data_IF_829855345120
#
_entry.id   IF_829855345120
#
_cell.length_a   1.000
_cell.length_b   1.000
_cell.length_c   1.000
_cell.angle_alpha   90.00
_cell.angle_beta   90.00
_cell.angle_gamma   90.00
#
_symmetry.space_group_name_H-M   'P 1'
#
loop_
_entity.id
_entity.type
_entity.pdbx_description
1 polymer ?
#
# COMPACT_ATOMS: atom_id res chain seq x y z
N UNK A 1 -22.70 6.77 -26.68
CA UNK A 1 -23.75 6.39 -25.78
C UNK A 1 -23.71 6.03 -24.60
N UNK A 2 -24.35 6.98 -23.79
CA UNK A 2 -23.91 6.94 -22.25
C UNK A 2 -24.33 5.02 -21.43
N UNK A 3 -23.68 4.26 -21.72
CA UNK A 3 -23.47 2.90 -21.25
C UNK A 3 -23.94 2.92 -19.59
N UNK A 4 -25.82 3.03 -20.09
CA UNK A 4 -26.93 3.15 -18.61
C UNK A 4 -25.96 1.88 -17.65
N UNK A 5 -25.52 2.79 -16.59
CA UNK A 5 -24.62 1.67 -15.28
C UNK A 5 -26.03 1.28 -14.48
N UNK A 6 -25.95 -0.31 -14.44
CA UNK A 6 -27.43 -1.23 -13.68
C UNK A 6 -26.51 -0.31 -12.01
N UNK A 7 -27.98 0.01 -11.98
CA UNK A 7 -27.85 0.09 -10.50
C UNK A 7 -27.32 -1.09 -9.57
N UNK A 8 -26.64 -0.88 -7.99
CA UNK A 8 -25.66 -1.83 -8.01
C UNK A 8 -26.05 -1.08 -6.28
N UNK A 9 -26.67 -2.37 -5.33
CA UNK A 9 -26.10 -1.87 -3.93
C UNK A 9 -24.60 -2.55 -3.35
N UNK A 10 -24.18 -1.52 -3.03
CA UNK A 10 -22.90 -1.92 -2.88
C UNK A 10 -22.49 -1.47 -1.47
N UNK A 11 -21.95 -2.05 -0.73
CA UNK A 11 -21.02 -1.79 1.07
C UNK A 11 -19.81 -1.20 0.39
N UNK A 12 -18.98 0.00 1.05
CA UNK A 12 -17.99 0.07 0.56
C UNK A 12 -17.29 -0.02 2.73
N UNK A 13 -16.26 -0.88 2.48
CA UNK A 13 -15.75 -1.31 3.64
C UNK A 13 -14.37 -0.49 4.10
N UNK A 14 -14.69 -0.08 4.88
CA UNK A 14 -13.17 1.12 5.76
C UNK A 14 -13.45 0.15 6.97
N UNK A 15 -12.13 1.30 7.72
CA UNK A 15 -11.89 1.45 8.58
C UNK A 15 -13.15 2.34 9.58
N UNK A 16 -13.29 1.84 10.92
CA UNK A 16 -14.34 3.15 11.57
C UNK A 16 -14.13 4.48 11.45
N UNK A 17 -12.82 4.86 11.81
CA UNK A 17 -11.83 6.35 11.68
C UNK A 17 -12.13 7.17 10.67
N UNK A 18 -12.38 5.91 9.40
CA UNK A 18 -12.17 6.62 7.88
C UNK A 18 -13.73 7.01 7.23
N UNK A 19 -15.01 6.40 8.08
CA UNK A 19 -16.04 6.92 7.68
C UNK A 19 -16.07 8.85 7.40
N UNK A 20 -15.74 9.09 5.85
CA UNK A 20 -16.27 10.48 5.65
C UNK A 20 -17.65 10.79 5.97
N UNK A 21 -17.72 12.10 7.09
CA UNK A 21 -18.95 12.47 7.36
C UNK A 21 -19.69 12.83 6.27
N UNK A 22 -20.88 12.81 6.42
CA UNK A 22 -22.14 13.50 5.68
C UNK A 22 -21.85 14.98 4.84
N UNK A 23 -21.71 15.73 5.77
CA UNK A 23 -21.32 16.63 5.46
C UNK A 23 -19.82 17.21 5.84
N UNK A 24 -18.94 17.65 4.93
CA UNK A 24 -18.01 18.15 4.46
C UNK A 24 -17.83 19.73 4.16
N UNK A 25 -18.78 20.29 4.39
CA UNK A 25 -18.65 21.69 3.72
C UNK A 25 -17.72 22.70 4.47
N UNK A 26 -17.71 22.21 6.12
CA UNK A 26 -17.14 23.07 6.49
C UNK A 26 -15.66 23.02 7.17
N UNK A 27 -14.85 21.67 6.67
CA UNK A 27 -14.22 21.22 6.36
C UNK A 27 -12.36 21.30 6.12
N UNK A 28 -11.70 21.88 6.39
CA UNK A 28 -10.51 21.81 5.69
C UNK A 28 -10.06 20.92 4.65
N UNK A 29 -9.29 21.18 4.18
CA UNK A 29 -8.29 19.96 2.80
C UNK A 29 -7.44 18.56 3.89
N UNK A 30 -7.07 19.69 4.96
CA UNK A 30 -6.32 18.82 6.05
C UNK A 30 -6.83 17.74 7.63
N UNK A 31 -8.42 18.35 7.69
CA UNK A 31 -9.09 17.86 7.94
C UNK A 31 -9.87 16.61 7.12
N UNK A 32 -9.86 17.20 5.80
CA UNK A 32 -10.84 15.99 4.70
C UNK A 32 -9.36 15.29 4.38
N UNK A 33 -8.17 15.20 4.45
CA UNK A 33 -7.40 14.48 3.96
C UNK A 33 -7.13 12.88 4.28
N UNK A 34 -7.29 12.47 5.65
CA UNK A 34 -7.58 11.31 6.32
C UNK A 34 -8.20 10.41 5.62
N UNK A 35 -9.74 10.59 5.39
CA UNK A 35 -10.83 10.09 4.96
C UNK A 35 -10.84 10.33 3.28
N UNK A 36 -10.54 10.83 2.33
CA UNK A 36 -9.95 11.98 1.36
C UNK A 36 -10.36 10.53 0.13
N UNK A 37 -9.77 9.44 0.84
CA UNK A 37 -9.72 8.26 -0.68
C UNK A 37 -11.52 7.84 -0.16
N UNK A 38 -11.71 7.54 0.73
CA UNK A 38 -13.21 6.79 1.24
C UNK A 38 -14.49 7.55 0.74
N UNK A 39 -14.08 8.92 0.92
CA UNK A 39 -15.35 10.04 0.28
C UNK A 39 -15.09 10.20 -1.22
N UNK A 40 -14.13 10.04 -1.94
CA UNK A 40 -14.07 10.20 -3.27
C UNK A 40 -14.51 8.90 -3.95
N UNK A 41 -14.22 7.96 -3.20
CA UNK A 41 -14.83 6.08 -3.68
C UNK A 41 -16.81 6.66 -3.69
N UNK A 42 -16.91 6.98 -2.53
CA UNK A 42 -18.31 7.10 -1.45
C UNK A 42 -19.24 7.97 -2.83
N UNK A 43 -18.61 9.15 -2.98
CA UNK A 43 -19.30 10.08 -4.41
C UNK A 43 -19.20 9.74 -5.44
N UNK A 44 -17.65 8.92 -6.10
CA UNK A 44 -17.79 8.05 -7.92
C UNK A 44 -19.12 6.95 -7.65
N UNK A 45 -18.89 6.36 -6.44
CA UNK A 45 -19.80 5.42 -6.61
C UNK A 45 -21.49 6.06 -6.80
N UNK A 46 -22.03 6.94 -5.71
CA UNK A 46 -23.23 7.46 -5.82
C UNK A 46 -23.74 8.04 -6.92
N UNK A 47 -22.36 9.06 -7.90
CA UNK A 47 -22.65 9.63 -9.00
C UNK A 47 -22.72 7.91 -10.36
N UNK A 48 -22.15 7.62 -10.38
CA UNK A 48 -22.42 6.47 -11.24
C UNK A 48 -23.75 5.79 -10.79
N UNK A 49 -24.87 6.11 -10.34
CA UNK A 49 -26.30 5.90 -9.73
C UNK A 49 -26.38 4.54 -8.46
N UNK A 50 -24.95 4.09 -7.87
CA UNK A 50 -25.35 3.28 -7.13
C UNK A 50 -25.87 3.21 -5.93
N UNK A 51 -26.33 2.37 -4.90
CA UNK A 51 -26.61 2.35 -3.34
C UNK A 51 -25.94 2.45 -3.06
N UNK A 52 -25.19 3.08 -2.41
CA UNK A 52 -23.71 3.01 -1.16
C UNK A 52 -23.92 3.01 -0.04
N UNK A 53 -23.89 1.88 0.56
CA UNK A 53 -23.88 2.25 2.23
C UNK A 53 -22.38 1.55 2.97
N UNK A 54 -21.57 2.71 3.50
CA UNK A 54 -20.39 3.06 4.35
C UNK A 54 -20.45 1.48 5.47
N UNK A 55 -19.46 0.60 5.68
CA UNK A 55 -19.14 -0.17 7.04
C UNK A 55 -17.64 0.17 7.05
N UNK A 56 -17.82 0.78 8.42
CA UNK A 56 -16.59 0.79 9.20
C UNK A 56 -16.58 -0.56 10.24
N UNK A 57 -15.51 -0.52 10.10
CA UNK A 57 -14.66 -2.16 10.75
C UNK A 57 -13.91 -1.26 12.28
N UNK A 58 -13.55 -1.84 13.07
CA UNK A 58 -12.43 -2.09 14.02
C UNK A 58 -11.64 -3.00 14.49
N UNK A 59 -12.38 -3.55 15.45
CA UNK A 59 -11.21 -4.89 16.13
C UNK A 59 -13.28 -6.10 16.19
N UNK A 60 -14.65 -6.24 15.68
CA UNK A 60 -15.43 -6.96 15.04
C UNK A 60 -15.81 -6.84 13.93
N UNK A 61 -16.57 -8.07 13.46
CA UNK A 61 -17.04 -8.25 12.35
C UNK A 61 -18.82 -8.25 12.16
N UNK A 62 -19.59 -8.01 13.61
CA UNK A 62 -20.81 -8.30 13.30
C UNK A 62 -21.23 -7.19 12.47
N UNK A 63 -20.83 -5.89 12.79
CA UNK A 63 -21.65 -4.67 11.30
C UNK A 63 -21.40 -5.21 10.16
N UNK A 64 -20.38 -5.70 9.58
CA UNK A 64 -19.99 -6.32 8.51
C UNK A 64 -21.13 -7.22 8.18
N UNK A 65 -21.22 -8.55 8.78
CA UNK A 65 -21.72 -9.45 9.01
C UNK A 65 -23.85 -8.93 8.73
N UNK A 66 -23.87 -8.04 9.89
CA UNK A 66 -25.33 -7.33 9.93
C UNK A 66 -25.64 -6.92 8.34
N UNK A 67 -24.82 -5.57 7.94
CA UNK A 67 -25.02 -5.07 6.71
C UNK A 67 -25.19 -6.15 5.45
N UNK A 68 -24.27 -7.35 5.28
CA UNK A 68 -24.42 -8.11 4.29
C UNK A 68 -26.01 -9.00 4.44
N UNK A 69 -26.48 -8.95 5.28
CA UNK A 69 -27.95 -9.92 5.63
C UNK A 69 -29.10 -8.86 5.10
N UNK A 70 -28.57 -7.71 5.86
CA UNK A 70 -30.13 -7.04 5.29
C UNK A 70 -29.54 -6.46 4.48
N UNK A 71 -28.64 -5.67 3.63
CA UNK A 71 -28.96 -5.40 2.58
C UNK A 71 -28.11 -6.01 1.58
N UNK A 72 -27.89 -7.04 1.48
CA UNK A 72 -27.92 -8.14 0.36
C UNK A 72 -26.80 -7.73 -1.22
N UNK A 73 -25.48 -7.24 -0.30
CA UNK A 73 -24.90 -6.41 -1.55
C UNK A 73 -24.18 -6.90 -3.00
N UNK A 74 -24.94 -6.31 -3.99
CA UNK A 74 -24.19 -7.31 -4.92
C UNK A 74 -22.71 -7.24 -5.20
N UNK A 75 -22.06 -6.18 -4.42
CA UNK A 75 -20.12 -6.28 -4.22
C UNK A 75 -20.18 -5.46 -2.95
N UNK A 76 -19.00 -5.91 -1.93
CA UNK A 76 -18.11 -5.29 -1.37
C UNK A 76 -16.84 -4.65 -1.65
N UNK A 77 -16.90 -3.57 -2.21
CA UNK A 77 -15.94 -2.47 -2.42
C UNK A 77 -14.78 -2.65 -1.21
N UNK A 78 -13.87 -2.94 -1.16
CA UNK A 78 -13.04 -3.45 -0.20
C UNK A 78 -12.32 -1.73 -0.30
N UNK A 79 -11.39 -1.37 1.17
CA UNK A 79 -11.09 0.03 1.54
C UNK A 79 -10.03 -0.60 2.55
N UNK A 80 -10.48 -1.52 3.10
CA UNK A 80 -10.08 -1.86 4.57
C UNK A 80 -8.56 -2.09 4.38
N UNK A 81 -7.44 -1.91 5.13
CA UNK A 81 -6.28 -1.84 5.47
C UNK A 81 -5.32 -2.53 6.45
N UNK A 82 -6.46 -2.90 7.63
CA UNK A 82 -6.34 -3.45 8.87
C UNK A 82 -7.41 -3.46 9.70
N UNK A 83 -7.17 -4.43 10.57
CA UNK A 83 -8.07 -4.95 11.37
C UNK A 83 -7.52 -5.26 13.02
N UNK A 84 -8.19 -4.89 13.85
CA UNK A 84 -7.96 -4.52 15.17
C UNK A 84 -6.19 -4.27 15.54
N UNK A 85 -5.79 -2.97 14.65
CA UNK A 85 -4.50 -2.73 14.55
C UNK A 85 -3.81 -3.30 14.19
N UNK A 86 -4.07 -4.70 13.26
CA UNK A 86 -2.71 -5.02 12.68
C UNK A 86 -3.43 -5.34 11.18
N UNK A 87 -1.98 -4.75 10.31
CA UNK A 87 -2.49 -5.29 9.36
C UNK A 87 -2.57 -6.18 7.84
N UNK A 88 -1.97 -6.87 8.65
CA UNK A 88 -2.46 -8.94 8.12
C UNK A 88 -3.51 -9.08 8.29
N UNK A 89 -4.16 -8.77 9.34
CA UNK A 89 -5.76 -9.21 9.34
C UNK A 89 -7.00 -8.37 8.46
N UNK A 90 -6.64 -7.71 7.51
CA UNK A 90 -7.26 -7.39 6.72
C UNK A 90 -7.21 -8.61 5.78
N UNK A 91 -6.42 -9.89 4.90
CA UNK A 91 -6.77 -10.64 4.66
C UNK A 91 -8.00 -11.68 5.43
N UNK A 92 -7.79 -12.03 6.56
CA UNK A 92 -8.94 -12.36 7.61
C UNK A 92 -10.35 -12.24 7.22
N UNK A 93 -10.68 -10.78 7.01
CA UNK A 93 -11.73 -10.11 7.01
C UNK A 93 -12.26 -10.16 5.31
N UNK A 94 -11.18 -10.56 4.43
CA UNK A 94 -11.36 -10.99 3.26
C UNK A 94 -11.70 -12.50 2.91
N UNK A 95 -11.29 -13.01 4.05
CA UNK A 95 -11.72 -14.28 3.75
C UNK A 95 -13.12 -14.86 4.57
N UNK A 96 -13.09 -13.74 5.50
CA UNK A 96 -14.87 -13.78 6.11
C UNK A 96 -15.89 -13.12 4.60
N UNK A 97 -15.24 -12.70 4.18
CA UNK A 97 -16.37 -12.44 2.90
C UNK A 97 -16.40 -13.52 1.68
N UNK A 98 -15.44 -14.50 1.70
CA UNK A 98 -15.21 -15.73 0.86
C UNK A 98 -16.26 -16.47 1.58
N UNK A 99 -15.91 -16.59 2.60
CA UNK A 99 -17.24 -17.85 3.83
C UNK A 99 -18.93 -17.36 3.41
N UNK A 100 -18.65 -15.78 3.95
CA UNK A 100 -19.97 -15.44 2.92
C UNK A 100 -20.36 -15.74 1.66
N UNK A 101 -19.73 -16.03 0.61
CA UNK A 101 -19.92 -15.53 -0.81
C UNK A 101 -20.20 -14.45 -0.84
N UNK A 102 -19.76 -13.43 -0.22
CA UNK A 102 -20.02 -12.13 -0.54
C UNK A 102 -18.77 -11.84 -1.72
N UNK A 103 -19.45 -11.32 -3.33
CA UNK A 103 -18.26 -10.87 -4.12
C UNK A 103 -17.76 -9.49 -3.05
N UNK A 104 -16.21 -9.16 -4.04
CA UNK A 104 -15.54 -8.21 -3.08
C UNK A 104 -14.70 -7.48 -4.48
N UNK A 105 -14.46 -6.48 -4.17
CA UNK A 105 -12.63 -6.23 -4.71
C UNK A 105 -12.06 -6.34 -4.21
N UNK A 106 -10.59 -6.39 -4.94
CA UNK A 106 -9.29 -6.56 -4.50
C UNK A 106 -8.71 -7.40 -4.59
N UNK A 107 -7.50 -7.86 -4.18
CA UNK A 107 -7.56 -8.97 -3.69
C UNK A 107 -7.50 -10.31 -3.02
N UNK A 108 -7.60 -11.47 -3.15
CA UNK A 108 -8.07 -12.76 -2.40
C UNK A 108 -7.35 -12.35 -1.18
N UNK A 109 -7.53 -13.45 0.16
CA UNK A 109 -6.71 -13.48 1.10
C UNK A 109 -5.51 -13.51 1.02
N UNK A 110 -5.15 -15.12 0.19
CA UNK A 110 -3.54 -15.30 -0.43
C UNK A 110 -2.90 -14.08 -1.08
N UNK A 111 -3.77 -13.83 -1.68
CA UNK A 111 -2.91 -12.67 -2.55
C UNK A 111 -2.30 -11.20 -1.47
N UNK A 112 -3.13 -10.91 -0.74
CA UNK A 112 -3.25 -9.76 0.48
C UNK A 112 -2.18 -10.58 1.19
N UNK A 113 -2.30 -11.86 1.53
CA UNK A 113 -0.77 -12.49 2.58
C UNK A 113 0.39 -11.86 1.97
N UNK A 114 0.85 -12.65 0.97
CA UNK A 114 1.19 -12.34 0.12
C UNK A 114 2.71 -11.41 -0.73
N UNK A 115 1.28 -10.55 -0.45
CA UNK A 115 1.96 -8.40 -0.58
C UNK A 115 2.42 -7.97 0.53
N UNK A 116 1.25 -8.25 2.02
CA UNK A 116 1.78 -7.74 2.82
C UNK A 116 3.34 -7.95 3.25
N UNK A 117 3.18 -9.25 3.30
CA UNK A 117 5.07 -10.08 3.40
C UNK A 117 6.09 -9.34 2.21
N UNK A 118 7.04 -8.12 3.08
CA UNK A 118 8.01 -8.20 1.81
C UNK A 118 8.96 -9.06 1.56
N UNK A 119 9.04 -10.03 2.72
CA UNK A 119 10.32 -11.32 2.06
C UNK A 119 9.84 -12.25 1.34
N UNK A 120 7.99 -12.69 1.66
CA UNK A 120 7.48 -13.63 1.02
C UNK A 120 7.27 -13.39 -0.46
N UNK A 121 6.76 -12.18 -0.47
CA UNK A 121 6.45 -11.36 -2.07
C UNK A 121 7.67 -11.24 -2.64
N UNK A 122 9.18 -10.95 -2.55
CA UNK A 122 10.45 -10.80 -2.89
C UNK A 122 10.99 -12.16 -3.57
N UNK A 123 10.46 -13.55 -2.34
CA UNK A 123 10.44 -15.06 -2.84
C UNK A 123 9.92 -15.44 -3.57
N UNK A 124 8.34 -15.15 -4.26
CA UNK A 124 8.05 -15.42 -4.96
C UNK A 124 8.34 -14.71 -6.34
N UNK A 125 8.65 -13.46 -6.20
CA UNK A 125 8.69 -12.78 -7.58
C UNK A 125 10.99 -13.11 -7.97
N UNK A 126 11.34 -13.61 -7.24
CA UNK A 126 12.56 -14.34 -7.55
C UNK A 126 12.35 -15.65 -8.22
N UNK A 127 11.54 -16.49 -7.91
CA UNK A 127 11.37 -17.42 -7.94
C UNK A 127 10.86 -17.47 -9.76
N UNK A 128 9.73 -16.41 -9.95
CA UNK A 128 9.39 -15.92 -11.15
C UNK A 128 10.59 -15.17 -11.46
N UNK A 129 11.91 -15.30 -11.73
CA UNK A 129 12.86 -14.34 -12.32
C UNK A 129 12.73 -13.05 -12.58
N UNK A 130 12.32 -12.61 -11.74
CA UNK A 130 11.64 -11.11 -11.66
C UNK A 130 12.53 -10.49 -10.49
N UNK A 131 13.70 -9.32 -11.01
CA UNK A 131 14.41 -8.76 -10.61
C UNK A 131 14.28 -8.20 -9.12
N UNK A 132 14.45 -8.50 -7.70
CA UNK A 132 13.91 -7.92 -6.52
C UNK A 132 15.80 -7.65 -5.85
N UNK A 133 15.52 -6.97 -5.19
CA UNK A 133 17.31 -6.17 -3.88
C UNK A 133 17.22 -7.59 -3.03
N UNK A 134 17.95 -8.01 -3.02
CA UNK A 134 18.82 -9.08 -2.24
C UNK A 134 18.47 -8.68 -0.91
N UNK A 135 17.93 -9.70 -0.03
CA UNK A 135 17.39 -9.29 1.39
C UNK A 135 17.99 -10.13 2.47
N UNK A 136 17.52 -9.67 3.63
CA UNK A 136 17.46 -10.59 4.73
C UNK A 136 16.68 -10.24 5.46
N UNK A 137 15.92 -11.17 6.28
CA UNK A 137 14.89 -10.90 7.24
C UNK A 137 15.86 -10.92 8.81
N UNK A 138 15.48 -10.51 9.53
CA UNK A 138 15.93 -9.68 10.77
C UNK A 138 14.91 -10.10 11.96
N UNK A 139 14.39 -11.67 12.17
CA UNK A 139 13.40 -11.63 13.26
C UNK A 139 13.20 -11.08 14.61
N UNK A 140 12.46 -10.56 15.16
CA UNK A 140 12.39 -10.17 16.32
C UNK A 140 13.31 -10.78 17.68
N UNK A 141 13.76 -10.47 18.93
CA UNK A 141 14.30 -11.70 19.82
C UNK A 141 15.21 -12.49 19.38
N UNK A 142 15.29 -12.39 18.44
CA UNK A 142 17.24 -12.70 17.82
C UNK A 142 18.47 -12.30 17.47
N UNK A 143 19.53 -12.41 18.06
CA UNK A 143 20.50 -11.31 17.78
C UNK A 143 21.04 -11.14 16.34
N UNK A 144 21.38 -9.80 16.18
CA UNK A 144 21.16 -9.02 15.10
C UNK A 144 22.92 -9.37 14.73
N UNK A 145 23.00 -9.54 13.81
CA UNK A 145 24.28 -10.26 13.46
C UNK A 145 24.39 -9.58 11.38
N UNK A 146 25.85 -8.73 11.29
CA UNK A 146 26.18 -8.64 10.24
C UNK A 146 25.40 -9.42 9.21
N UNK A 147 24.75 -8.83 8.02
CA UNK A 147 24.60 -9.62 6.64
C UNK A 147 26.03 -10.45 6.04
N UNK A 148 26.51 -10.98 5.87
CA UNK A 148 28.01 -11.58 5.17
C UNK A 148 27.51 -11.81 3.42
N UNK A 149 26.42 -11.20 2.92
CA UNK A 149 26.00 -11.15 1.56
C UNK A 149 25.59 -10.09 1.24
N UNK A 150 25.35 -9.23 1.92
CA UNK A 150 24.93 -8.08 1.56
C UNK A 150 26.36 -6.74 1.82
N UNK A 151 26.15 -5.49 0.82
CA UNK A 151 27.16 -4.98 1.06
C UNK A 151 26.35 -3.22 0.75
N UNK A 152 26.80 -2.40 1.87
CA UNK A 152 26.40 -1.02 1.68
C UNK A 152 26.39 -0.08 0.62
N UNK A 153 25.61 0.58 0.40
CA UNK A 153 24.19 1.17 1.49
C UNK A 153 23.02 -0.31 1.77
N UNK A 154 22.64 0.07 2.54
CA UNK A 154 21.31 -0.74 2.63
C UNK A 154 20.37 -0.12 3.13
N UNK A 155 18.80 -0.39 2.76
CA UNK A 155 17.58 -0.03 3.43
C UNK A 155 17.47 -0.75 4.08
N UNK A 156 16.83 -0.15 5.68
CA UNK A 156 16.02 -0.96 6.85
C UNK A 156 14.61 -0.84 6.80
N UNK A 157 13.56 -1.64 6.65
CA UNK A 157 12.19 -1.37 6.75
C UNK A 157 11.64 -2.21 7.76
N UNK A 158 10.00 -2.08 7.74
CA UNK A 158 9.66 -3.00 8.74
C UNK A 158 9.28 -4.45 7.19
N UNK A 159 8.72 -5.11 7.83
CA UNK A 159 8.93 -6.82 7.35
C UNK A 159 7.35 -6.45 6.50
N UNK A 160 6.32 -6.09 7.41
CA UNK A 160 5.23 -6.01 6.76
C UNK A 160 4.24 -4.63 7.04
N UNK A 161 4.73 -3.92 7.59
CA UNK A 161 3.97 -2.51 7.18
C UNK A 161 4.00 -1.78 6.43
N UNK A 162 3.00 -0.78 5.83
CA UNK A 162 2.85 -0.73 4.84
C UNK A 162 3.27 1.18 5.05
N UNK A 163 2.88 1.65 3.84
CA UNK A 163 2.70 3.73 3.74
C UNK A 163 4.66 4.39 4.22
N UNK A 164 5.46 3.66 4.27
CA UNK A 164 6.65 4.11 4.60
C UNK A 164 7.11 4.19 6.23
N UNK A 165 6.14 3.42 6.68
CA UNK A 165 6.22 3.44 8.26
C UNK A 165 7.19 3.14 9.10
N UNK A 166 8.03 4.05 9.65
CA UNK A 166 9.39 3.92 10.02
C UNK A 166 10.20 3.83 9.57
N UNK A 167 10.06 4.39 7.78
CA UNK A 167 11.38 4.53 6.84
C UNK A 167 11.23 5.88 7.35
N UNK A 168 12.58 6.92 6.98
CA UNK A 168 13.05 8.13 7.11
C UNK A 168 14.81 7.60 6.79
N UNK A 169 15.64 9.06 6.53
CA UNK A 169 16.77 9.16 5.70
C UNK A 169 17.82 8.16 6.18
N UNK A 170 17.59 7.99 7.57
CA UNK A 170 18.41 7.05 8.60
C UNK A 170 18.13 5.13 8.61
N UNK A 171 17.00 5.15 7.44
CA UNK A 171 16.95 3.88 7.22
C UNK A 171 17.41 3.53 6.31
N UNK A 172 18.52 4.53 5.51
CA UNK A 172 19.42 3.75 4.03
C UNK A 172 20.58 3.74 5.91
N UNK A 173 21.43 3.03 5.31
CA UNK A 173 23.02 2.47 6.51
C UNK A 173 23.92 2.29 5.78
N UNK A 174 24.79 2.82 6.31
CA UNK A 174 26.48 2.60 5.46
C UNK A 174 27.54 2.08 6.84
N UNK A 175 26.95 1.26 7.41
CA UNK A 175 28.15 0.77 8.50
C UNK A 175 26.95 -0.33 9.17
N UNK A 176 27.82 -1.56 9.65
CA UNK A 176 27.48 -2.25 10.65
C UNK A 176 26.12 -1.91 11.92
N UNK A 177 27.11 -1.16 12.81
CA UNK A 177 26.45 0.05 13.57
C UNK A 177 25.10 0.73 13.37
N UNK A 178 25.50 1.32 11.93
CA UNK A 178 23.81 1.78 12.14
C UNK A 178 22.81 0.63 11.21
N UNK A 179 23.50 0.00 10.93
CA UNK A 179 22.36 -1.22 10.70
C UNK A 179 21.95 -1.61 11.76
N UNK A 180 22.59 -2.16 12.75
CA UNK A 180 21.70 -2.33 13.95
C UNK A 180 21.16 -1.81 15.11
N UNK A 181 21.24 -0.50 15.04
CA UNK A 181 20.60 0.64 15.61
C UNK A 181 19.36 0.54 15.06
N UNK A 182 19.66 0.49 13.24
CA UNK A 182 18.64 0.58 12.69
C UNK A 182 17.12 -0.18 12.81
N UNK A 183 18.18 -2.19 13.16
CA UNK A 183 17.40 -2.62 13.43
C UNK A 183 16.23 -2.72 14.73
N UNK A 184 17.34 -2.39 15.41
CA UNK A 184 16.60 -2.50 16.93
C UNK A 184 15.38 -1.09 16.96
N UNK A 185 15.71 -0.30 16.31
CA UNK A 185 14.57 0.69 16.26
C UNK A 185 12.96 -0.10 15.51
N UNK A 186 13.11 -0.80 14.68
CA UNK A 186 12.31 -1.29 13.85
C UNK A 186 11.42 -2.47 14.83
N UNK A 187 12.34 -2.87 15.95
CA UNK A 187 11.90 -4.30 16.72
C UNK A 187 11.56 -3.73 17.92
N UNK A 188 11.66 -2.25 18.40
CA UNK A 188 11.22 -1.49 19.47
C UNK A 188 10.33 -0.94 19.69
N UNK A 189 10.27 0.02 18.61
CA UNK A 189 9.50 0.96 18.26
C UNK A 189 7.97 1.00 17.40
N UNK A 190 8.60 -0.14 16.35
CA UNK A 190 7.56 -0.15 15.65
C UNK A 190 7.32 -2.22 15.82
N UNK A 191 8.04 -2.95 16.55
CA UNK A 191 7.30 -4.22 17.14
C UNK A 191 6.99 -5.19 16.26
N UNK A 192 7.87 -5.04 15.06
CA UNK A 192 7.69 -5.88 13.60
C UNK A 192 9.21 -6.70 13.58
N UNK A 193 8.98 -7.37 12.66
CA UNK A 193 10.63 -8.37 12.32
C UNK A 193 10.90 -6.77 11.10
N UNK A 194 12.56 -6.87 10.94
CA UNK A 194 12.92 -5.98 9.95
C UNK A 194 13.60 -7.05 8.93
N UNK A 195 12.99 -6.21 7.45
CA UNK A 195 13.62 -6.97 6.36
C UNK A 195 14.80 -5.54 5.91
N UNK A 196 16.00 -5.87 5.59
CA UNK A 196 17.32 -5.23 5.16
C UNK A 196 17.46 -5.59 3.78
N UNK A 197 17.76 -4.79 2.87
CA UNK A 197 17.61 -4.46 1.42
C UNK A 197 19.02 -4.15 0.66
N UNK A 198 19.34 -4.74 -0.12
CA UNK A 198 20.11 -3.17 -0.56
C UNK A 198 19.33 -2.34 -1.28
N UNK A 199 20.66 -1.20 -0.89
CA UNK A 199 19.95 -0.03 -1.75
C UNK A 199 19.85 -0.06 -2.97
N UNK A 200 18.67 0.31 -3.85
CA UNK A 200 18.81 0.61 -5.34
C UNK A 200 18.73 1.88 -5.41
N UNK A 201 20.12 2.67 -5.67
CA UNK A 201 19.83 4.40 -6.86
C UNK A 201 18.87 4.20 -8.08
N UNK A 202 18.24 4.88 -7.81
CA UNK A 202 17.35 5.63 -9.92
C UNK A 202 16.02 5.65 -8.88
N UNK A 203 15.04 5.48 -10.23
CA UNK A 203 13.99 6.04 -10.17
C UNK A 203 12.61 5.40 -9.49
N UNK A 204 11.75 6.02 -8.74
CA UNK A 204 10.52 4.94 -8.12
C UNK A 204 9.48 4.95 -8.90
N UNK A 205 9.55 3.82 -9.95
CA UNK A 205 8.12 3.76 -11.15
C UNK A 205 7.26 3.02 -10.06
N UNK A 206 5.77 3.59 -10.68
CA UNK A 206 4.30 3.08 -9.79
C UNK A 206 3.87 2.58 -11.08
N UNK A 207 2.72 1.67 -10.67
CA UNK A 207 2.12 0.86 -12.17
C UNK A 207 1.08 0.08 -12.06
N UNK A 208 -0.11 0.92 -12.03
CA UNK A 208 -1.34 0.00 -11.98
C UNK A 208 -1.55 -0.96 -12.68
N UNK A 209 -2.16 -1.89 -11.78
CA UNK A 209 -3.07 -3.37 -13.08
C UNK A 209 -4.58 -3.62 -12.11
N UNK A 210 -5.41 -3.27 -13.44
CA UNK A 210 -6.38 -3.76 -13.33
C UNK A 210 -6.81 -5.01 -14.10
N UNK A 211 -7.89 -5.70 -13.51
CA UNK A 211 -8.31 -6.67 -14.13
C UNK A 211 -8.14 -8.20 -13.24
N UNK A 212 -9.08 -9.38 -13.47
CA UNK A 212 -8.63 -10.61 -13.28
C UNK A 212 -8.20 -11.45 -13.74
N UNK A 213 -8.49 -12.11 -15.16
CA UNK A 213 -8.14 -12.64 -15.75
C UNK A 213 -7.64 -12.07 -17.38
N UNK A 214 -8.19 -10.71 -17.53
CA UNK A 214 -7.46 -10.14 -18.69
C UNK A 214 -6.93 -8.94 -17.98
N UNK A 215 -5.14 -8.59 -17.65
CA UNK A 215 -4.82 -7.76 -16.86
C UNK A 215 -4.67 -6.37 -18.14
N UNK A 216 -5.11 -5.22 -18.07
CA UNK A 216 -4.71 -3.46 -18.19
C UNK A 216 -3.83 -3.58 -16.95
N UNK A 217 -2.86 -3.00 -18.22
CA UNK A 217 -1.20 -2.28 -17.55
C UNK A 217 -2.09 -0.37 -17.48
N UNK A 218 -2.21 0.31 -16.69
CA UNK A 218 -2.11 1.39 -16.89
C UNK A 218 -1.06 2.55 -17.01
N UNK A 219 -0.71 3.60 -17.46
CA UNK A 219 0.35 4.57 -17.56
C UNK A 219 1.58 4.41 -16.30
N UNK A 220 2.55 4.57 -16.49
CA UNK A 220 3.69 4.40 -15.44
C UNK A 220 3.35 6.29 -15.13
N UNK A 221 3.59 5.66 -13.77
CA UNK A 221 4.08 6.83 -12.88
C UNK A 221 5.29 6.98 -12.28
N UNK A 222 5.37 7.85 -11.82
CA UNK A 222 6.89 8.44 -11.17
C UNK A 222 6.58 9.55 -9.77
N UNK A 223 7.37 9.31 -8.90
CA UNK A 223 7.56 10.00 -7.76
C UNK A 223 8.87 11.42 -8.40
N UNK A 224 8.52 12.45 -8.07
CA UNK A 224 9.45 13.29 -8.76
C UNK A 224 10.28 13.51 -7.44
N UNK A 225 10.86 14.08 -7.29
CA UNK A 225 11.80 14.72 -5.94
C UNK A 225 12.89 16.07 -6.70
N UNK A 226 11.48 16.68 -7.21
CA UNK A 226 12.77 17.89 -7.77
C UNK A 226 13.53 18.70 -6.40
N UNK A 227 13.38 18.80 -5.64
CA UNK A 227 14.48 19.96 -4.93
C UNK A 227 14.90 18.87 -3.60
N UNK A 228 15.40 17.70 -3.53
CA UNK A 228 15.81 17.16 -2.41
C UNK A 228 17.80 16.94 -2.76
N UNK A 229 18.27 17.53 -2.00
CA UNK A 229 19.18 17.18 -1.93
C UNK A 229 20.26 16.44 -2.99
N UNK A 230 21.53 16.42 -3.87
CA UNK A 230 22.15 15.10 -4.65
C UNK A 230 22.59 13.89 -4.11
N UNK A 231 22.92 14.45 -2.62
CA UNK A 231 23.40 13.10 -1.90
C UNK A 231 22.48 12.56 -0.68
N UNK A 232 21.16 12.88 -0.52
CA UNK A 232 20.53 12.62 -0.13
C UNK A 232 19.74 11.43 -0.63
N UNK A 233 19.57 10.02 -0.29
CA UNK A 233 19.13 9.15 -0.43
C UNK A 233 17.25 9.43 -1.05
N UNK A 234 17.23 9.30 -2.21
CA UNK A 234 15.74 9.49 -3.22
C UNK A 234 14.45 8.32 -2.82
N UNK A 235 14.48 8.20 -1.11
CA UNK A 235 13.45 7.85 -0.71
C UNK A 235 11.98 7.93 -0.63
N UNK A 236 10.73 7.48 -0.66
CA UNK A 236 9.56 8.00 -0.75
C UNK A 236 9.22 7.52 1.13
N UNK A 237 9.52 8.33 1.84
CA UNK A 237 9.77 8.67 3.53
C UNK A 237 7.92 8.61 3.66
N UNK A 238 7.45 8.46 4.57
CA UNK A 238 6.23 8.52 5.33
C UNK A 238 6.07 9.92 4.83
N UNK A 239 6.37 11.14 5.28
CA UNK A 239 6.48 12.35 5.14
C UNK A 239 6.44 12.99 3.85
N UNK A 240 7.45 12.00 2.70
CA UNK A 240 7.12 12.34 1.26
C UNK A 240 5.80 12.41 0.91
N UNK A 241 5.01 11.28 1.34
CA UNK A 241 3.61 10.73 1.06
C UNK A 241 2.57 11.15 1.79
N UNK A 242 2.46 11.64 2.92
CA UNK A 242 2.00 12.15 3.98
C UNK A 242 1.68 13.50 4.28
N UNK A 243 3.01 14.68 4.40
CA UNK A 243 3.08 15.81 4.88
C UNK A 243 2.77 16.59 3.38
N UNK A 244 2.06 17.52 3.50
CA UNK A 244 2.03 18.36 2.40
C UNK A 244 2.51 19.75 2.32
N UNK A 245 3.15 20.12 4.11
CA UNK A 245 4.46 21.16 3.95
C UNK A 245 5.31 20.24 3.32
N UNK A 246 6.29 18.92 3.62
CA UNK A 246 6.91 18.50 3.29
C UNK A 246 7.15 18.22 1.82
N UNK A 247 5.86 17.86 1.30
CA UNK A 247 5.86 17.55 -0.09
C UNK A 247 6.06 19.07 -0.93
N UNK A 248 5.53 19.91 -0.65
CA UNK A 248 5.66 21.64 -1.25
C UNK A 248 7.15 22.11 -1.13
N UNK A 249 7.96 21.40 0.22
CA UNK A 249 9.04 22.40 0.86
C UNK A 249 10.09 21.29 -0.17
N UNK A 250 9.99 20.07 -0.44
CA UNK A 250 11.04 19.44 -1.41
C UNK A 250 10.57 19.02 -2.90
N UNK A 251 9.55 19.82 -3.21
CA UNK A 251 8.76 19.84 -4.61
C UNK A 251 8.23 18.30 -5.05
N UNK A 252 7.86 17.72 -3.93
CA UNK A 252 7.59 16.47 -4.38
C UNK A 252 6.23 16.14 -5.38
N UNK A 253 6.72 15.81 -6.41
CA UNK A 253 5.34 15.76 -7.53
C UNK A 253 5.49 14.81 -7.80
N UNK A 254 3.75 13.82 -8.27
CA UNK A 254 3.12 12.78 -8.64
C UNK A 254 3.04 12.75 -9.85
N UNK A 255 3.85 12.22 -10.81
CA UNK A 255 3.25 12.43 -12.19
C UNK A 255 3.52 10.75 -13.28
N UNK A 256 2.68 11.00 -14.65
CA UNK A 256 3.12 10.26 -15.19
C UNK A 256 4.50 10.43 -15.45
N UNK A 257 5.44 9.02 -15.57
CA UNK A 257 7.04 8.51 -15.88
C UNK A 257 7.08 9.66 -17.31
N UNK A 258 8.34 9.96 -17.14
CA UNK A 258 9.21 10.96 -18.42
C UNK A 258 10.16 10.27 -19.14
N UNK A 259 10.52 10.48 -20.22
CA UNK A 259 11.70 9.45 -20.83
C UNK A 259 12.02 8.18 -20.72
N UNK A 260 10.90 7.80 -20.30
CA UNK A 260 11.01 5.93 -20.73
C UNK A 260 11.07 5.82 -21.99
N UNK A 261 11.92 4.91 -22.49
CA UNK A 261 12.21 4.20 -24.06
C UNK A 261 11.06 3.25 -24.48
N UNK A 262 10.73 3.28 -25.33
CA UNK A 262 9.06 2.00 -25.59
C UNK A 262 9.41 1.24 -25.53
N UNK A 263 10.97 0.70 -25.37
CA UNK A 263 11.32 -0.42 -25.14
C UNK A 263 11.19 -0.80 -23.80
N UNK A 264 11.46 0.49 -23.01
CA UNK A 264 11.23 0.15 -21.32
C UNK A 264 9.84 -0.13 -20.84
N UNK A 265 8.97 1.10 -21.43
CA UNK A 265 7.59 1.30 -21.44
C UNK A 265 6.97 -0.11 -22.04
N UNK A 266 7.43 -0.92 -22.86
CA UNK A 266 6.85 -2.18 -23.11
C UNK A 266 7.60 -3.49 -22.37
N UNK A 267 8.73 -3.16 -21.49
CA UNK A 267 9.49 -4.21 -20.57
C UNK A 267 8.62 -3.78 -19.32
N UNK A 268 7.85 -2.69 -18.83
CA UNK A 268 7.43 -2.53 -17.79
C UNK A 268 6.35 -2.92 -17.51
N UNK A 269 5.59 -2.81 -18.69
CA UNK A 269 4.29 -3.58 -18.81
C UNK A 269 4.04 -5.01 -18.94
N UNK A 270 4.82 -5.25 -19.42
CA UNK A 270 5.67 -6.83 -19.56
C UNK A 270 5.51 -7.67 -18.01
N UNK A 271 6.43 -6.76 -17.47
CA UNK A 271 7.09 -7.16 -15.78
C UNK A 271 5.41 -7.53 -15.18
N UNK A 272 5.03 -5.92 -15.18
CA UNK A 272 3.49 -5.89 -14.34
C UNK A 272 2.57 -6.66 -14.19
N UNK A 273 2.58 -7.53 -15.38
CA UNK A 273 1.47 -9.34 -16.02
C UNK A 273 1.88 -10.24 -15.40
N UNK A 274 3.29 -10.24 -15.28
CA UNK A 274 4.12 -12.01 -14.86
C UNK A 274 3.51 -12.01 -13.40
#
# INVERSE_FOLDING_TARGET
MASIVKRQRIIVLVHQSLIPPEDISELSDEQVAPFKTELEVRKGLRALGHEVLMVGLSDELAPLRTAIEELKPHVVFNLLEEFDGEAIFDAHVVGYLELQRAAYTGCNPRGLLLARDKALSKKVLAYHRIQVPRFRVFPRYRKIRPPRRLEFPLIVKSLIEEGSYGISQASVVHSDKALEERVAFIHEKIRTDAVVEQYIEGRELYVSVLGNHRLQVLPTWEIFLDKLPDDAPKIATRKVKWNLEYQQKYGVRIGRAKGLSEETERRIARLSRR
#
